data_IF_960277503681
#
_entry.id   IF_960277503681
#
_cell.length_a   1.000
_cell.length_b   1.000
_cell.length_c   1.000
_cell.angle_alpha   90.00
_cell.angle_beta   90.00
_cell.angle_gamma   90.00
#
_symmetry.space_group_name_H-M   'P 1'
#
loop_
_entity.id
_entity.type
_entity.pdbx_description
1 polymer ?
#
# COMPACT_ATOMS: atom_id res chain seq x y z
N UNK A 1 5.54 6.93 3.87
CA UNK A 1 4.94 8.38 4.08
C UNK A 1 5.54 9.46 3.48
N UNK A 2 7.15 9.13 4.58
CA UNK A 2 7.61 11.04 4.09
C UNK A 2 8.45 11.10 2.78
N UNK A 3 9.03 9.67 1.76
CA UNK A 3 9.16 9.44 0.42
C UNK A 3 8.06 9.78 -0.42
N UNK A 4 6.79 9.41 -0.01
CA UNK A 4 5.48 9.97 -0.95
C UNK A 4 5.67 11.42 -0.86
N UNK A 5 5.46 11.56 0.49
CA UNK A 5 5.89 13.66 0.61
C UNK A 5 6.39 13.90 -0.11
N UNK A 6 7.96 13.95 0.28
CA UNK A 6 8.99 14.35 -0.65
C UNK A 6 8.68 14.39 -2.34
N UNK A 7 8.26 13.31 -2.76
CA UNK A 7 7.86 13.35 -4.26
C UNK A 7 7.14 13.94 -4.54
N UNK A 8 5.70 14.10 -3.81
CA UNK A 8 5.08 14.90 -4.53
C UNK A 8 5.30 16.19 -4.65
N UNK A 9 5.74 16.74 -3.39
CA UNK A 9 6.47 17.94 -3.45
C UNK A 9 7.13 18.53 -4.32
N UNK A 10 8.08 17.69 -5.02
CA UNK A 10 9.07 17.73 -5.59
C UNK A 10 8.28 17.39 -7.34
N UNK A 11 7.68 16.73 -7.19
CA UNK A 11 6.99 16.68 -8.21
C UNK A 11 5.77 17.48 -8.91
N UNK A 12 4.87 17.94 -8.15
CA UNK A 12 3.75 19.04 -8.21
C UNK A 12 3.92 20.08 -8.22
N UNK A 13 5.02 20.63 -7.19
CA UNK A 13 5.27 21.57 -6.59
C UNK A 13 6.24 22.43 -6.37
N UNK A 14 7.12 21.24 -7.42
CA UNK A 14 8.67 22.15 -7.12
C UNK A 14 9.65 22.70 -5.93
N UNK A 15 9.30 22.15 -5.12
CA UNK A 15 9.93 22.55 -3.07
C UNK A 15 9.96 21.02 -3.07
N UNK A 16 11.31 21.31 -1.89
CA UNK A 16 11.79 20.54 -1.34
C UNK A 16 11.29 20.57 0.07
N UNK A 17 10.28 19.73 0.65
CA UNK A 17 9.68 19.77 1.85
C UNK A 17 9.08 17.92 2.28
N UNK A 18 9.08 17.61 3.55
CA UNK A 18 8.62 16.32 3.49
C UNK A 18 7.14 16.53 4.28
N UNK A 19 6.42 17.72 4.09
CA UNK A 19 5.27 18.31 4.70
C UNK A 19 3.98 17.41 3.69
N UNK A 20 3.35 16.52 4.56
CA UNK A 20 2.12 16.32 3.71
C UNK A 20 1.39 16.94 2.79
N UNK A 21 1.19 16.55 1.58
CA UNK A 21 0.47 17.45 0.83
C UNK A 21 -0.21 16.61 -0.41
N UNK A 22 -1.32 16.76 -0.76
CA UNK A 22 -1.87 15.53 -2.25
C UNK A 22 -1.85 16.14 -3.52
N UNK A 23 -1.48 15.84 -4.11
CA UNK A 23 -1.36 16.34 -5.95
C UNK A 23 -2.15 17.12 -6.36
N UNK A 24 -4.03 17.25 -5.44
CA UNK A 24 -4.79 17.93 -6.02
C UNK A 24 -4.79 19.66 -6.25
N UNK A 25 -3.94 20.21 -5.48
CA UNK A 25 -3.63 21.41 -5.29
C UNK A 25 -2.61 22.09 -6.15
N UNK A 26 -2.31 21.34 -7.35
CA UNK A 26 -1.07 21.61 -7.96
C UNK A 26 -1.49 22.86 -9.17
N UNK A 27 -0.50 23.58 -9.60
CA UNK A 27 -0.80 24.64 -10.73
C UNK A 27 -0.24 24.97 -12.27
N UNK A 28 0.07 23.08 -12.54
CA UNK A 28 0.57 22.51 -13.89
C UNK A 28 -0.67 22.44 -14.86
N UNK A 29 -1.69 22.72 -14.59
CA UNK A 29 -2.62 22.37 -16.10
C UNK A 29 -2.04 21.22 -16.56
N UNK A 30 -2.25 21.33 -18.21
CA UNK A 30 -2.18 20.08 -18.97
C UNK A 30 -1.00 20.18 -18.77
N UNK A 31 0.33 20.35 -18.21
CA UNK A 31 1.65 19.49 -18.24
C UNK A 31 1.84 18.45 -16.60
N UNK A 32 0.37 18.25 -15.83
CA UNK A 32 0.61 17.52 -15.07
C UNK A 32 0.12 16.17 -15.45
N UNK A 33 -0.12 15.91 -17.10
CA UNK A 33 -0.04 14.67 -17.40
C UNK A 33 1.00 14.11 -17.92
N UNK A 34 1.80 14.61 -17.80
CA UNK A 34 4.03 13.87 -17.98
C UNK A 34 4.11 13.72 -16.52
N UNK A 35 3.55 13.85 -15.35
CA UNK A 35 4.04 13.98 -13.78
C UNK A 35 4.01 12.10 -13.74
N UNK A 36 2.79 11.42 -13.40
CA UNK A 36 2.51 10.31 -13.36
C UNK A 36 3.64 9.25 -14.37
N UNK A 37 3.58 9.95 -15.79
CA UNK A 37 4.48 9.38 -16.95
C UNK A 37 5.74 9.42 -16.88
N UNK A 38 6.46 10.54 -15.96
CA UNK A 38 8.00 10.20 -15.35
C UNK A 38 7.56 9.76 -14.60
N UNK A 39 7.47 9.67 -13.27
CA UNK A 39 7.78 8.03 -12.59
C UNK A 39 7.14 7.04 -12.89
N UNK A 40 6.47 6.58 -13.68
CA UNK A 40 5.88 5.47 -14.37
C UNK A 40 7.46 4.85 -15.17
N UNK A 41 8.12 5.81 -15.93
CA UNK A 41 8.96 5.80 -16.64
C UNK A 41 10.20 5.47 -15.98
N UNK A 42 10.42 5.90 -14.57
CA UNK A 42 11.88 5.45 -13.74
C UNK A 42 11.59 4.07 -13.36
N UNK A 43 9.77 3.74 -12.60
CA UNK A 43 9.44 2.67 -12.44
C UNK A 43 10.01 1.70 -13.24
N UNK A 44 9.54 1.61 -14.57
CA UNK A 44 9.42 0.96 -15.42
C UNK A 44 11.16 0.27 -15.45
N UNK A 45 11.78 1.85 -15.53
CA UNK A 45 13.75 1.38 -15.32
C UNK A 45 14.00 0.09 -14.48
N UNK A 46 13.28 0.80 -13.03
CA UNK A 46 13.92 0.27 -11.92
C UNK A 46 13.42 -1.06 -12.61
N UNK A 47 12.19 -1.63 -12.42
CA UNK A 47 11.59 -2.96 -12.68
C UNK A 47 12.51 -3.41 -13.71
N UNK A 48 12.81 -3.23 -14.83
CA UNK A 48 13.90 -3.56 -15.34
C UNK A 48 14.95 -4.48 -15.02
N UNK A 49 16.24 -2.99 -14.71
CA UNK A 49 17.42 -3.27 -13.91
C UNK A 49 17.53 -3.75 -12.93
N UNK A 50 17.00 -3.70 -11.65
CA UNK A 50 16.26 -3.85 -10.34
C UNK A 50 15.90 -4.92 -10.29
N UNK A 51 14.69 -5.22 -10.38
CA UNK A 51 13.91 -6.38 -9.89
C UNK A 51 12.44 -6.16 -10.67
N UNK A 52 12.37 -7.79 -11.35
CA UNK A 52 10.67 -7.15 -11.56
C UNK A 52 9.42 -7.90 -10.86
N UNK A 53 10.47 -8.42 -9.49
CA UNK A 53 9.47 -8.39 -8.54
C UNK A 53 8.58 -6.81 -7.59
N UNK A 54 9.01 -5.96 -8.21
CA UNK A 54 8.66 -4.74 -7.98
C UNK A 54 7.73 -4.58 -8.06
N UNK A 55 7.04 -5.44 -9.57
CA UNK A 55 5.73 -4.91 -10.28
C UNK A 55 4.71 -5.49 -9.16
N UNK A 56 3.35 -4.92 -9.42
CA UNK A 56 2.16 -6.05 -8.90
C UNK A 56 1.83 -5.11 -7.27
N UNK A 57 0.76 -5.92 -6.42
CA UNK A 57 0.15 -5.30 -5.06
C UNK A 57 0.72 -4.94 -3.78
N UNK A 58 1.70 -6.26 -3.39
CA UNK A 58 2.43 -6.01 -2.66
C UNK A 58 2.26 -7.29 -1.77
N UNK A 59 0.78 -7.49 -1.38
CA UNK A 59 0.21 -8.61 -0.68
C UNK A 59 0.53 -9.70 -1.26
N UNK A 60 0.08 -10.12 -2.66
CA UNK A 60 0.05 -11.58 -2.72
C UNK A 60 1.25 -12.09 -3.44
N UNK A 61 2.26 -11.38 -3.44
CA UNK A 61 3.43 -11.30 -3.96
C UNK A 61 4.07 -11.90 -1.89
N UNK A 62 4.21 -11.25 -0.92
CA UNK A 62 4.55 -11.78 0.36
C UNK A 62 3.64 -13.21 0.52
N UNK A 63 2.72 -13.38 0.17
CA UNK A 63 1.77 -14.70 0.18
C UNK A 63 2.26 -15.82 -0.39
N UNK A 64 2.99 -15.43 -1.59
CA UNK A 64 3.48 -16.19 -2.50
C UNK A 64 5.01 -17.02 -1.98
N UNK A 65 5.56 -15.57 -1.44
CA UNK A 65 6.77 -16.23 -0.85
C UNK A 65 6.88 -16.81 0.30
N UNK A 66 5.76 -16.73 1.55
CA UNK A 66 5.21 -17.21 2.53
C UNK A 66 5.06 -18.98 2.35
N UNK A 67 4.20 -19.40 0.79
CA UNK A 67 3.80 -20.72 0.29
C UNK A 67 4.57 -21.38 -0.57
N UNK A 68 5.73 -20.40 -1.07
CA UNK A 68 6.63 -21.55 -2.11
C UNK A 68 7.84 -21.58 -1.86
N UNK A 69 8.36 -20.26 -0.98
CA UNK A 69 9.84 -19.88 -0.76
C UNK A 69 10.30 -20.04 0.85
N UNK A 70 9.50 -20.48 1.65
CA UNK A 70 9.69 -20.61 2.88
C UNK A 70 9.36 -19.29 3.65
N UNK A 71 9.18 -18.47 3.16
CA UNK A 71 9.09 -17.01 4.10
C UNK A 71 10.12 -15.89 3.88
N UNK A 72 10.97 -16.40 2.48
CA UNK A 72 12.75 -16.14 2.09
C UNK A 72 12.27 -14.89 0.76
N UNK A 73 12.79 -13.73 1.56
CA UNK A 73 12.15 -12.23 0.70
C UNK A 73 13.75 -11.85 0.47
N UNK A 74 13.72 -11.55 -0.39
CA UNK A 74 15.52 -11.24 -0.87
C UNK A 74 15.48 -9.75 -0.53
N UNK A 75 16.53 -9.46 -0.28
CA UNK A 75 16.77 -8.25 0.72
C UNK A 75 16.75 -7.02 -0.05
N UNK A 76 16.95 -6.77 -1.55
CA UNK A 76 16.50 -5.83 -2.28
C UNK A 76 15.10 -5.18 -1.92
N UNK A 77 14.30 -6.30 -2.11
CA UNK A 77 12.61 -5.72 -2.05
C UNK A 77 12.75 -5.17 -1.04
N UNK A 78 12.95 -5.24 -0.10
CA UNK A 78 13.46 -3.98 1.36
C UNK A 78 13.55 -2.82 1.13
N UNK A 79 14.20 -2.64 -0.06
CA UNK A 79 14.10 -1.23 -0.30
C UNK A 79 13.70 -0.82 -2.05
N UNK A 80 14.06 -1.53 -2.81
CA UNK A 80 12.83 -1.36 -4.14
C UNK A 80 11.79 -1.60 -4.61
N UNK A 81 10.77 -1.83 -3.40
CA UNK A 81 9.39 -2.09 -3.24
C UNK A 81 8.90 -0.33 -2.56
N UNK A 82 9.63 -0.09 -1.42
CA UNK A 82 8.94 1.02 -0.88
C UNK A 82 9.57 2.14 -2.00
N UNK A 83 10.90 2.07 -2.20
CA UNK A 83 11.02 3.29 -3.33
C UNK A 83 10.46 3.35 -4.30
N UNK A 84 10.05 2.18 -5.30
CA UNK A 84 9.22 2.43 -6.49
C UNK A 84 7.41 2.81 -6.09
N UNK A 85 7.40 1.94 -5.23
CA UNK A 85 5.54 2.63 -4.29
C UNK A 85 5.81 4.53 -4.30
N UNK A 86 6.95 4.42 -3.50
CA UNK A 86 7.03 6.22 -3.73
C UNK A 86 7.00 7.20 -4.41
N UNK A 87 7.44 6.39 -5.62
CA UNK A 87 7.74 6.95 -7.02
C UNK A 87 6.35 6.85 -7.58
N UNK A 88 5.61 6.02 -7.78
CA UNK A 88 4.25 5.76 -8.18
C UNK A 88 3.38 7.13 -7.49
N UNK A 89 2.97 6.97 -6.18
CA UNK A 89 1.92 7.20 -5.62
C UNK A 89 2.55 8.97 -5.46
N UNK A 90 4.18 9.46 -5.19
CA UNK A 90 4.35 11.07 -5.24
C UNK A 90 4.50 11.44 -6.52
N UNK A 91 4.21 10.71 -7.59
CA UNK A 91 4.01 10.98 -9.40
C UNK A 91 2.37 11.71 -9.60
N UNK A 92 1.46 10.75 -8.91
CA UNK A 92 0.26 11.16 -8.69
C UNK A 92 -0.35 9.71 -9.22
N UNK A 93 0.79 8.46 -9.23
CA UNK A 93 -0.41 7.11 -9.31
C UNK A 93 -1.30 7.30 -8.13
N UNK A 94 -2.66 6.67 -8.54
CA UNK A 94 -3.86 6.51 -7.70
C UNK A 94 -3.82 5.29 -6.83
N UNK A 95 -2.59 5.07 -5.93
CA UNK A 95 -2.72 3.96 -4.98
C UNK A 95 -2.43 3.92 -3.77
N UNK A 96 -2.63 2.84 -3.10
CA UNK A 96 -3.03 3.07 -1.60
C UNK A 96 -1.20 2.70 -0.79
N UNK A 97 -0.58 3.48 0.14
CA UNK A 97 0.53 3.47 0.50
C UNK A 97 0.84 1.60 1.01
N UNK A 98 -0.63 0.90 1.34
CA UNK A 98 -0.81 -0.21 2.07
C UNK A 98 -0.37 -1.43 1.81
N UNK A 99 -0.41 -1.90 0.96
CA UNK A 99 0.41 -3.36 -0.09
C UNK A 99 1.71 -2.97 0.33
N UNK A 100 2.55 -1.92 -0.47
CA UNK A 100 3.99 -1.57 -0.27
C UNK A 100 4.62 -2.00 1.35
N UNK A 101 3.56 -0.78 2.07
CA UNK A 101 4.30 -0.91 3.46
C UNK A 101 3.88 -2.58 4.45
N UNK A 102 2.92 -3.30 3.66
CA UNK A 102 2.87 -4.80 4.45
C UNK A 102 4.21 -5.40 3.68
N UNK A 103 4.19 -5.19 2.45
CA UNK A 103 5.14 -6.77 1.63
C UNK A 103 6.76 -5.28 2.05
N UNK A 104 7.02 -4.29 2.86
CA UNK A 104 7.98 -3.97 3.19
C UNK A 104 8.56 -4.25 4.42
N UNK A 105 7.41 -4.35 5.45
CA UNK A 105 7.80 -4.83 6.76
C UNK A 105 7.56 -6.25 6.78
N UNK A 106 6.99 -7.15 5.97
CA UNK A 106 7.24 -8.50 5.37
C UNK A 106 8.74 -8.59 5.12
N UNK A 107 9.20 -8.01 4.40
CA UNK A 107 10.60 -8.12 4.23
C UNK A 107 11.60 -7.84 4.98
N UNK A 108 11.41 -6.93 5.88
CA UNK A 108 12.58 -6.40 6.72
C UNK A 108 12.24 -7.67 8.02
N UNK A 109 11.25 -8.38 8.21
CA UNK A 109 10.93 -9.60 9.12
C UNK A 109 11.45 -10.74 8.35
N UNK A 110 11.40 -10.90 7.42
CA UNK A 110 12.00 -11.80 6.77
C UNK A 110 13.13 -12.18 6.82
N UNK A 111 13.94 -10.88 6.30
CA UNK A 111 15.76 -10.79 6.11
C UNK A 111 16.11 -10.63 8.12
N UNK A 112 15.28 -10.83 8.79
CA UNK A 112 16.17 -10.75 10.19
C UNK A 112 15.68 -12.26 10.51
N UNK A 113 14.46 -13.09 10.17
CA UNK A 113 14.27 -14.48 10.23
C UNK A 113 15.68 -14.93 9.68
N UNK A 114 16.18 -14.20 7.66
CA UNK A 114 17.92 -15.11 7.42
C UNK A 114 18.85 -14.68 8.19
N UNK A 115 19.00 -13.28 9.35
CA UNK A 115 20.12 -13.34 9.98
C UNK A 115 20.21 -14.25 10.98
N UNK A 116 19.04 -15.18 11.68
CA UNK A 116 18.96 -15.81 12.51
C UNK A 116 18.79 -16.95 11.62
N UNK A 117 19.36 -18.03 12.95
CA UNK A 117 18.99 -19.19 12.89
C UNK A 117 17.47 -19.62 12.89
N UNK A 118 16.86 -19.57 11.90
CA UNK A 118 15.18 -19.87 11.89
C UNK A 118 14.67 -20.87 10.73
N UNK A 119 13.92 -21.46 11.46
CA UNK A 119 12.99 -22.56 10.40
C UNK A 119 12.28 -21.82 9.68
N UNK A 120 11.62 -22.39 8.60
CA UNK A 120 10.79 -21.59 7.97
C UNK A 120 9.28 -21.06 8.53
N UNK A 121 9.17 -22.04 9.51
CA UNK A 121 7.42 -21.60 10.18
C UNK A 121 8.14 -20.18 11.12
N UNK A 122 9.33 -20.16 12.16
CA UNK A 122 9.69 -19.18 12.54
C UNK A 122 9.37 -18.09 11.86
N UNK A 123 10.81 -18.23 9.93
CA UNK A 123 10.55 -16.77 9.47
C UNK A 123 9.19 -16.60 8.81
N UNK A 124 8.61 -17.14 8.83
CA UNK A 124 7.11 -16.70 8.57
C UNK A 124 6.24 -16.28 9.70
N UNK A 125 6.47 -16.25 10.87
CA UNK A 125 6.28 -15.73 12.38
C UNK A 125 6.95 -14.36 11.73
N UNK A 126 7.94 -14.40 11.59
CA UNK A 126 8.39 -12.93 12.12
C UNK A 126 8.47 -12.24 10.73
N UNK A 127 8.02 -12.61 9.27
CA UNK A 127 7.90 -12.01 8.23
C UNK A 127 6.21 -11.55 8.52
N UNK A 128 5.14 -12.21 8.92
CA UNK A 128 4.07 -11.80 9.20
C UNK A 128 4.00 -10.62 10.72
N UNK A 129 5.17 -10.49 11.59
CA UNK A 129 5.04 -9.32 12.66
C UNK A 129 5.74 -8.35 12.11
N UNK A 130 6.48 -8.68 11.13
CA UNK A 130 7.41 -7.23 10.34
C UNK A 130 6.03 -6.62 9.38
N UNK A 131 5.24 -7.35 8.93
CA UNK A 131 3.81 -6.92 8.19
C UNK A 131 2.77 -6.12 8.80
N UNK A 132 2.73 -6.55 10.23
CA UNK A 132 1.71 -6.24 11.07
C UNK A 132 2.43 -4.85 11.67
N UNK A 133 3.58 -4.94 12.29
CA UNK A 133 4.44 -3.86 12.40
C UNK A 133 4.22 -2.76 11.28
N UNK A 134 4.22 -3.00 10.30
CA UNK A 134 4.28 -1.55 8.93
C UNK A 134 2.91 -1.05 8.70
N UNK A 135 2.12 -2.34 8.79
CA UNK A 135 0.97 -1.73 9.12
C UNK A 135 0.14 -0.29 10.32
N UNK A 136 0.85 -1.32 11.39
CA UNK A 136 0.44 -0.92 12.98
C UNK A 136 1.34 0.66 12.81
N UNK A 137 2.47 1.06 12.74
CA UNK A 137 2.91 1.81 12.50
C UNK A 137 2.55 3.29 11.47
N UNK A 138 1.73 2.80 10.81
CA UNK A 138 1.20 3.41 9.56
C UNK A 138 -0.34 4.20 10.32
N UNK A 139 -1.02 3.47 9.98
CA UNK A 139 -2.20 3.74 10.80
C UNK A 139 -3.06 3.72 12.44
N UNK A 140 -1.92 3.13 13.28
CA UNK A 140 -2.14 3.26 14.60
C UNK A 140 -3.07 2.03 15.33
N UNK A 141 -3.57 0.90 14.13
CA UNK A 141 -4.89 -0.04 14.06
C UNK A 141 -4.17 -1.41 14.52
N UNK A 142 -3.40 -1.33 15.39
CA UNK A 142 -2.73 -2.90 15.96
C UNK A 142 -3.71 -3.94 15.89
N UNK A 143 -4.83 -4.44 16.42
CA UNK A 143 -5.65 -5.25 16.51
C UNK A 143 -6.01 -5.69 15.07
N UNK A 144 -6.63 -4.53 13.94
CA UNK A 144 -6.67 -4.75 12.52
C UNK A 144 -5.18 -5.82 11.89
N UNK A 145 -3.99 -5.01 12.41
CA UNK A 145 -2.85 -5.23 11.69
C UNK A 145 -2.75 -6.49 11.85
N UNK A 146 -2.53 -7.09 13.55
CA UNK A 146 -2.51 -8.40 13.81
C UNK A 146 -3.52 -9.28 13.07
N UNK A 147 -5.31 -9.10 12.75
CA UNK A 147 -6.23 -10.14 12.35
C UNK A 147 -5.93 -10.33 10.44
N UNK A 148 -5.25 -8.77 10.07
CA UNK A 148 -4.79 -9.04 8.60
C UNK A 148 -3.55 -9.99 8.61
N UNK A 149 -2.87 -9.82 9.50
CA UNK A 149 -1.33 -10.71 9.33
C UNK A 149 -1.85 -12.30 9.82
N UNK A 150 -2.52 -12.77 10.65
CA UNK A 150 -2.99 -14.09 10.87
C UNK A 150 -3.47 -14.26 9.46
N UNK A 151 -5.05 -13.68 9.05
CA UNK A 151 -5.80 -14.08 8.00
C UNK A 151 -4.87 -14.10 6.56
N UNK A 152 -4.15 -13.53 6.41
CA UNK A 152 -3.16 -13.69 4.73
C UNK A 152 -2.34 -13.76 5.09
N UNK A 153 -1.24 -14.18 6.15
CA UNK A 153 -0.11 -14.49 6.18
C UNK A 153 0.08 -15.75 7.06
N UNK A 154 -0.30 -15.94 8.07
CA UNK A 154 -0.06 -16.69 9.23
C UNK A 154 -1.10 -18.43 8.68
N UNK A 155 -2.20 -17.97 8.42
CA UNK A 155 -3.03 -18.92 8.22
C UNK A 155 -3.41 -19.88 9.44
N UNK A 156 -3.13 -19.75 10.45
CA UNK A 156 -3.05 -20.07 12.47
C UNK A 156 -3.19 -19.30 13.23
N UNK A 157 -4.10 -19.53 13.88
CA UNK A 157 -4.13 -19.13 15.64
C UNK A 157 -3.52 -19.60 16.80
N UNK A 158 -2.57 -20.20 15.98
CA UNK A 158 -1.14 -20.33 17.30
C UNK A 158 -0.62 -19.11 18.46
N UNK A 159 -0.72 -19.18 20.10
CA UNK A 159 -0.11 -18.61 20.25
C UNK A 159 1.09 -18.11 20.14
N UNK A 160 1.84 -19.49 19.55
CA UNK A 160 3.85 -19.19 19.19
C UNK A 160 4.06 -17.92 18.10
N UNK A 161 2.52 -18.11 17.17
CA UNK A 161 2.71 -17.16 15.75
C UNK A 161 2.31 -15.78 16.06
N UNK A 162 0.94 -15.79 16.72
CA UNK A 162 0.35 -14.59 17.46
C UNK A 162 1.03 -13.74 17.97
N UNK A 163 1.70 -14.35 19.13
CA UNK A 163 2.19 -13.52 20.06
C UNK A 163 3.55 -12.27 19.91
N UNK A 164 4.25 -12.99 18.93
CA UNK A 164 5.47 -12.54 18.41
C UNK A 164 4.51 -11.19 17.48
N UNK A 165 3.80 -11.57 16.45
CA UNK A 165 3.36 -10.66 16.02
C UNK A 165 2.28 -9.17 15.92
N UNK A 166 1.55 -9.82 17.84
CA UNK A 166 0.64 -8.70 18.65
C UNK A 166 1.82 -7.94 18.87
N UNK A 167 3.09 -8.64 19.91
CA UNK A 167 3.84 -7.52 20.31
C UNK A 167 4.99 -7.07 19.14
N UNK A 168 5.03 -7.27 17.90
CA UNK A 168 5.35 -6.60 17.11
C UNK A 168 4.66 -5.25 16.59
N UNK A 169 3.49 -5.38 16.25
CA UNK A 169 2.17 -4.22 16.22
C UNK A 169 2.59 -3.52 17.17
N UNK A 170 1.96 -3.91 18.32
CA UNK A 170 2.21 -2.93 19.97
C UNK A 170 3.07 -1.70 19.78
N UNK A 171 4.11 -2.58 19.78
CA UNK A 171 5.28 -2.25 19.59
C UNK A 171 5.25 -0.63 18.37
N UNK A 172 5.28 -0.96 17.60
CA UNK A 172 5.16 -0.42 15.94
C UNK A 172 3.76 0.99 16.38
N UNK A 173 3.02 0.62 16.86
CA UNK A 173 1.68 1.42 17.26
C UNK A 173 2.27 2.47 18.44
N UNK A 174 3.47 1.79 19.53
CA UNK A 174 4.03 2.88 20.28
C UNK A 174 4.90 3.85 19.41
N UNK A 175 5.80 3.68 18.63
CA UNK A 175 6.40 3.96 17.82
C UNK A 175 5.83 5.27 17.03
N UNK A 176 4.35 4.43 16.72
CA UNK A 176 3.61 5.92 15.98
C UNK A 176 3.22 6.68 16.86
N UNK A 177 3.00 6.52 17.86
CA UNK A 177 1.93 7.57 19.09
C UNK A 177 3.47 8.43 19.45
N UNK A 178 4.61 8.18 19.62
CA UNK A 178 5.57 9.34 19.67
C UNK A 178 6.50 10.02 18.75
N UNK A 179 5.94 9.35 17.79
CA UNK A 179 6.20 10.40 16.04
C UNK A 179 5.05 11.40 15.56
N UNK A 180 3.66 10.65 15.94
CA UNK A 180 3.22 11.60 15.06
C UNK A 180 1.50 11.85 16.03
N UNK A 181 1.67 11.10 17.46
CA UNK A 181 0.30 11.00 18.54
C UNK A 181 -0.46 10.08 18.01
N UNK A 182 -1.25 9.49 19.35
CA UNK A 182 -2.49 8.67 19.30
C UNK A 182 -3.70 9.22 18.91
N UNK A 183 -3.88 10.59 18.06
CA UNK A 183 -5.01 10.69 16.98
C UNK A 183 -5.88 9.39 16.18
N UNK A 184 -7.09 9.03 15.83
CA UNK A 184 -7.25 8.35 15.00
C UNK A 184 -6.63 8.43 13.23
N UNK A 185 -6.32 8.15 12.61
CA UNK A 185 -5.77 8.28 11.13
C UNK A 185 -7.15 9.36 10.79
N UNK A 186 -8.03 8.88 10.39
CA UNK A 186 -9.86 9.99 10.42
C UNK A 186 -10.21 9.99 11.34
N UNK A 187 -10.64 10.91 12.08
CA UNK A 187 -12.00 11.10 12.95
C UNK A 187 -13.40 11.84 12.07
N UNK A 188 -13.88 10.59 12.93
CA UNK A 188 -15.28 10.57 12.26
C UNK A 188 -16.40 11.42 13.44
N UNK A 189 -15.61 11.45 14.67
CA UNK A 189 -16.17 12.39 15.60
C UNK A 189 -17.26 11.07 16.13
N UNK A 190 -18.44 11.26 17.09
CA UNK A 190 -19.24 10.34 17.82
C UNK A 190 -20.07 10.12 17.39
N UNK A 191 -20.25 9.04 17.14
CA UNK A 191 -21.56 8.53 16.93
C UNK A 191 -22.66 7.82 17.31
N UNK A 192 -23.63 7.75 17.10
CA UNK A 192 -24.57 7.71 17.95
C UNK A 192 -24.82 5.90 17.97
N UNK A 193 -25.19 4.89 19.10
CA UNK A 193 -25.89 3.74 19.09
C UNK A 193 -26.62 3.35 17.97
N UNK A 194 -26.24 1.91 16.72
CA UNK A 194 -26.85 1.35 15.85
C UNK A 194 -28.28 1.66 16.23
N UNK A 195 -28.95 1.69 15.48
CA UNK A 195 -30.63 1.45 15.04
C UNK A 195 -30.81 0.24 14.59
N UNK A 196 -32.32 -0.44 14.99
CA UNK A 196 -32.31 -1.31 13.97
C UNK A 196 -32.63 -0.96 12.52
N UNK A 197 -33.34 -0.29 12.47
CA UNK A 197 -33.19 0.31 10.42
C UNK A 197 -31.58 0.83 10.51
N UNK A 198 -30.65 1.28 11.39
CA UNK A 198 -29.75 1.18 10.47
C UNK A 198 -28.89 -0.03 10.41
N UNK A 199 -28.65 -0.83 11.00
CA UNK A 199 -28.59 -2.51 10.92
C UNK A 199 -28.80 -2.71 9.63
N UNK A 200 -29.96 -2.80 9.48
CA UNK A 200 -30.73 -2.94 7.83
C UNK A 200 -29.44 -2.31 6.93
N UNK A 201 -29.48 -0.67 6.91
CA UNK A 201 -29.12 -0.39 6.48
C UNK A 201 -27.53 -0.71 6.08
N UNK A 202 -26.63 -1.41 7.02
CA UNK A 202 -25.66 -1.79 6.75
C UNK A 202 -25.45 -3.05 6.15
N UNK A 203 -26.32 -3.70 6.20
CA UNK A 203 -26.35 -5.09 5.62
C UNK A 203 -26.50 -4.64 4.08
N UNK A 204 -27.50 -3.92 3.59
CA UNK A 204 -27.50 -3.24 2.24
C UNK A 204 -26.28 -2.75 1.72
N UNK A 205 -25.84 -1.84 2.64
CA UNK A 205 -24.48 -0.96 1.78
C UNK A 205 -23.28 -2.28 2.04
N UNK A 206 -23.33 -2.76 2.81
CA UNK A 206 -21.99 -3.94 2.82
C UNK A 206 -22.28 -5.28 1.57
N UNK A 207 -23.56 -5.56 1.47
CA UNK A 207 -24.13 -6.48 0.25
C UNK A 207 -23.07 -5.43 -1.01
N UNK A 208 -23.99 -4.20 -1.33
CA UNK A 208 -23.42 -3.43 -2.47
C UNK A 208 -21.81 -3.16 -2.56
N UNK A 209 -21.39 -2.97 -1.44
CA UNK A 209 -19.95 -2.92 -1.51
C UNK A 209 -19.23 -3.87 -2.08
N UNK A 210 -19.86 -5.24 -1.17
CA UNK A 210 -19.55 -6.35 -1.50
C UNK A 210 -19.29 -6.84 -3.54
N UNK A 211 -21.07 -6.35 -3.59
CA UNK A 211 -20.81 -6.55 -4.79
C UNK A 211 -19.87 -6.08 -6.00
N UNK A 212 -19.93 -4.47 -5.50
CA UNK A 212 -18.91 -3.38 -6.05
C UNK A 212 -17.59 -3.75 -6.50
N UNK A 213 -17.26 -4.44 -5.05
CA UNK A 213 -16.03 -5.53 -5.10
C UNK A 213 -15.58 -6.08 -5.56
N UNK A 214 -16.08 -6.97 -5.92
CA UNK A 214 -16.15 -8.20 -6.97
C UNK A 214 -16.04 -7.64 -8.93
N UNK A 215 -16.90 -6.37 -8.67
CA UNK A 215 -16.90 -5.66 -10.14
C UNK A 215 -15.57 -4.95 -10.16
N UNK A 216 -14.97 -4.38 -9.41
CA UNK A 216 -13.69 -3.61 -9.22
C UNK A 216 -12.82 -4.63 -9.70
N UNK A 217 -12.68 -5.67 -8.78
CA UNK A 217 -11.81 -6.78 -9.13
C UNK A 217 -11.02 -7.05 -10.42
N UNK A 218 -12.66 -7.86 -11.00
CA UNK A 218 -12.99 -8.17 -12.23
C UNK A 218 -12.42 -7.05 -13.83
N UNK A 219 -12.36 -5.74 -13.52
CA UNK A 219 -12.09 -4.80 -14.11
C UNK A 219 -10.65 -4.88 -14.03
N UNK A 220 -9.91 -4.79 -12.97
CA UNK A 220 -8.36 -4.59 -12.53
C UNK A 220 -7.90 -5.96 -13.33
N UNK A 221 -8.00 -7.27 -13.11
CA UNK A 221 -8.42 -8.14 -13.78
C UNK A 221 -7.75 -8.18 -15.19
N UNK A 222 -8.78 -7.53 -15.74
CA UNK A 222 -9.60 -7.38 -17.19
C UNK A 222 -8.79 -6.36 -17.64
N UNK A 223 -8.14 -5.54 -17.20
CA UNK A 223 -6.71 -4.63 -17.23
C UNK A 223 -5.72 -5.10 -17.73
N UNK A 224 -5.27 -6.01 -16.47
CA UNK A 224 -4.08 -6.80 -16.27
C UNK A 224 -3.80 -7.47 -17.82
N UNK A 225 -4.98 -8.38 -17.88
CA UNK A 225 -4.93 -9.03 -19.23
C UNK A 225 -4.40 -8.45 -20.32
N UNK A 226 -5.03 -7.35 -20.50
CA UNK A 226 -5.25 -6.15 -22.11
C UNK A 226 -3.77 -6.46 -21.88
N UNK A 227 -2.85 -5.63 -20.91
CA UNK A 227 -1.84 -4.94 -21.18
C UNK A 227 -0.92 -6.12 -21.29
N UNK A 228 -1.38 -7.23 -20.82
CA UNK A 228 -0.36 -8.27 -21.35
C UNK A 228 -0.74 -8.72 -22.68
N UNK A 229 -1.28 -8.26 -23.20
CA UNK A 229 -1.68 -8.92 -24.67
C UNK A 229 -0.91 -7.94 -25.56
N UNK A 230 -0.24 -6.72 -25.26
CA UNK A 230 0.27 -5.80 -25.79
C UNK A 230 1.77 -6.17 -26.25
N UNK A 231 1.82 -5.90 -27.91
CA UNK A 231 3.30 -6.30 -28.20
C UNK A 231 4.81 -5.23 -27.72
N UNK A 232 4.00 -4.46 -26.86
CA UNK A 232 5.35 -3.48 -26.40
C UNK A 232 5.54 -4.28 -25.45
N UNK A 233 7.54 -3.75 -24.90
CA UNK A 233 7.78 -4.75 -24.02
C UNK A 233 7.45 -4.32 -22.59
N UNK A 234 7.09 -5.26 -21.67
CA UNK A 234 6.32 -4.75 -20.18
C UNK A 234 6.92 -3.71 -19.34
N UNK A 235 8.55 -3.27 -19.74
CA UNK A 235 9.11 -2.20 -19.32
C UNK A 235 8.02 -0.79 -19.47
N UNK A 236 7.77 -0.29 -20.46
CA UNK A 236 6.95 0.75 -21.20
C UNK A 236 4.93 0.39 -20.78
N UNK A 237 4.69 -0.62 -19.86
CA UNK A 237 3.27 -0.59 -19.42
C UNK A 237 2.83 0.17 -18.84
N UNK A 238 3.37 0.79 -17.68
CA UNK A 238 3.35 1.96 -16.16
C UNK A 238 2.96 2.74 -16.94
N UNK A 239 3.69 3.36 -18.03
CA UNK A 239 4.19 4.67 -18.55
C UNK A 239 2.14 4.93 -19.74
N UNK A 240 2.28 3.46 -20.37
CA UNK A 240 1.16 4.03 -20.83
C UNK A 240 -0.47 3.99 -19.85
N UNK A 241 -0.60 3.51 -18.53
CA UNK A 241 -1.01 3.30 -17.94
C UNK A 241 -1.22 5.02 -17.43
N UNK A 242 -0.09 5.21 -17.25
CA UNK A 242 -0.11 6.73 -16.84
C UNK A 242 -0.32 7.95 -17.58
N UNK A 243 -0.61 7.54 -18.79
CA UNK A 243 -1.17 8.60 -19.87
C UNK A 243 -2.57 8.42 -19.38
N UNK A 244 -3.36 7.71 -19.30
CA UNK A 244 -4.78 7.68 -18.53
C UNK A 244 -4.86 8.09 -16.84
N UNK A 245 -3.94 7.84 -16.40
CA UNK A 245 -3.88 7.91 -14.96
C UNK A 245 -3.72 9.99 -14.88
N UNK A 246 -3.23 10.56 -16.01
CA UNK A 246 -2.61 12.11 -15.85
C UNK A 246 -3.48 12.48 -16.59
N UNK A 247 -4.49 11.81 -17.83
CA UNK A 247 -5.88 12.72 -18.51
C UNK A 247 -6.83 12.68 -17.48
N UNK A 248 -6.88 11.50 -16.69
CA UNK A 248 -8.07 11.73 -15.70
C UNK A 248 -7.36 12.59 -14.60
N UNK A 249 -6.43 12.73 -14.08
CA UNK A 249 -5.97 13.53 -13.14
C UNK A 249 -5.75 14.71 -13.84
N UNK A 250 -5.75 15.44 -14.71
CA UNK A 250 -5.75 16.57 -15.44
C UNK A 250 -7.58 17.11 -15.20
N UNK A 251 -8.61 16.52 -15.92
CA UNK A 251 -9.72 16.91 -15.46
C UNK A 251 -10.24 16.68 -13.52
N UNK A 252 -9.96 15.68 -13.05
CA UNK A 252 -9.94 15.36 -11.75
C UNK A 252 -8.78 15.25 -10.79
N UNK A 253 -7.93 16.14 -10.24
CA UNK A 253 -7.02 16.11 -9.66
C UNK A 253 -7.03 15.16 -8.22
N UNK A 254 -8.44 15.02 -7.74
CA UNK A 254 -8.85 14.10 -6.30
C UNK A 254 -8.04 13.04 -6.82
N UNK A 255 -8.71 12.24 -7.73
CA UNK A 255 -8.52 11.07 -8.16
C UNK A 255 -6.66 10.46 -8.03
N UNK A 256 -5.72 11.31 -8.13
CA UNK A 256 -3.77 10.99 -8.03
C UNK A 256 -3.74 11.24 -6.65
N UNK A 257 -2.53 10.53 -6.59
CA UNK A 257 -1.94 9.68 -5.34
C UNK A 257 -2.87 8.92 -4.47
N UNK A 258 -2.33 8.95 -3.16
CA UNK A 258 -3.62 7.94 -2.02
C UNK A 258 -4.47 8.23 -1.87
N UNK A 259 -5.08 9.71 -1.67
CA UNK A 259 -6.52 9.49 -1.41
C UNK A 259 -7.24 10.05 -0.09
N UNK A 260 -6.27 9.75 0.86
CA UNK A 260 -6.65 10.53 2.10
C UNK A 260 -7.24 11.48 2.51
N UNK A 261 -6.80 12.68 1.36
CA UNK A 261 -7.26 13.87 1.59
C UNK A 261 -9.09 14.14 1.41
N UNK A 262 -9.44 12.98 0.35
CA UNK A 262 -10.78 12.56 -0.27
C UNK A 262 -11.23 12.04 0.82
N UNK A 263 -11.03 11.45 1.75
CA UNK A 263 -11.19 10.90 2.75
C UNK A 263 -11.45 11.74 4.11
N UNK A 264 -11.05 12.25 4.40
CA UNK A 264 -10.72 13.44 5.54
C UNK A 264 -11.97 14.88 4.91
N UNK A 265 -12.12 15.37 3.68
CA UNK A 265 -13.20 15.33 3.00
C UNK A 265 -14.41 15.38 3.55
N UNK A 266 -14.56 14.40 3.65
CA UNK A 266 -16.12 13.49 3.70
C UNK A 266 -16.42 13.44 5.29
N UNK A 267 -15.61 13.13 6.11
CA UNK A 267 -15.78 13.16 7.79
C UNK A 267 -16.39 14.22 8.59
#
# INVERSE_FOLDING_TARGET
MLLIAGITNLAFYGRWSLDWVGPAGHQLGAWVVLVPVAGALVIGVMARYGSAAIRGHGIPEAMDQVLHNGSRIPARMAWLKPLSAAISIGTGGPFGAEGPIIATGGALGSLLGQLLRTTADERKTLLAAGAAAGMAATFGSPVSAVLLAVELLLFEYRPRSILPVAIAAVGATGVRYLSHGAAPAFDVGSIGPATSTAVLAYLVVGALVGLGAVVVTKLVYGVEDQFARLPLHWMWWPALGALVVGAIGWYEPHTMGVGYDNIEGIV
#
